data_IF_970718866387
#
_entry.id   IF_970718866387
#
_cell.length_a   1.000
_cell.length_b   1.000
_cell.length_c   1.000
_cell.angle_alpha   90.00
_cell.angle_beta   90.00
_cell.angle_gamma   90.00
#
_symmetry.space_group_name_H-M   'P 1'
#
loop_
_entity.id
_entity.type
_entity.pdbx_description
1 polymer ?
#
# COMPACT_ATOMS: atom_id res chain seq x y z
N UNK A 1 -79.40 -27.50 13.43
CA UNK A 1 -78.13 -27.22 12.53
C UNK A 1 -78.01 -28.73 12.22
N UNK A 2 -78.15 -28.86 10.90
CA UNK A 2 -77.94 -30.47 9.97
C UNK A 2 -76.61 -31.10 10.15
N UNK A 3 -76.48 -32.41 10.28
CA UNK A 3 -75.42 -32.89 10.13
C UNK A 3 -74.37 -33.07 8.71
N UNK A 4 -75.04 -32.06 7.98
CA UNK A 4 -74.28 -31.97 6.65
C UNK A 4 -73.96 -31.03 6.35
N UNK A 5 -74.36 -29.74 7.61
CA UNK A 5 -73.86 -28.42 7.50
C UNK A 5 -72.66 -28.63 8.43
N UNK A 6 -72.83 -29.24 9.64
CA UNK A 6 -71.34 -29.34 10.10
C UNK A 6 -70.02 -30.04 9.50
N UNK A 7 -70.33 -31.05 8.88
CA UNK A 7 -69.22 -31.80 8.21
C UNK A 7 -69.10 -30.58 6.72
N UNK A 8 -69.65 -29.92 6.42
CA UNK A 8 -69.38 -28.77 5.33
C UNK A 8 -68.11 -27.61 6.56
N UNK A 9 -69.22 -27.45 7.72
CA UNK A 9 -68.01 -26.14 8.42
C UNK A 9 -66.55 -26.83 8.86
N UNK A 10 -66.51 -28.43 8.61
CA UNK A 10 -65.07 -28.87 9.66
C UNK A 10 -64.37 -29.04 8.45
N UNK A 11 -64.77 -29.75 7.50
CA UNK A 11 -64.03 -29.41 6.16
C UNK A 11 -63.58 -27.96 5.49
N UNK A 12 -64.25 -26.83 5.62
CA UNK A 12 -63.98 -25.65 5.25
C UNK A 12 -62.51 -25.51 6.85
N UNK A 13 -62.54 -25.79 7.82
CA UNK A 13 -61.54 -25.24 9.27
C UNK A 13 -60.90 -26.21 9.02
N UNK A 14 -60.66 -27.50 8.40
CA UNK A 14 -59.50 -28.23 8.20
C UNK A 14 -58.64 -27.62 7.27
N UNK A 15 -59.08 -27.05 6.00
CA UNK A 15 -58.44 -26.87 4.79
C UNK A 15 -58.27 -25.29 4.76
N UNK A 16 -58.76 -24.06 5.37
CA UNK A 16 -57.81 -23.18 6.14
C UNK A 16 -57.35 -23.27 7.00
N UNK A 17 -57.15 -24.52 7.89
CA UNK A 17 -55.61 -24.55 8.85
C UNK A 17 -54.75 -25.49 7.75
N UNK A 18 -54.73 -26.12 6.93
CA UNK A 18 -53.60 -26.37 6.87
C UNK A 18 -53.15 -25.60 5.73
N UNK A 19 -53.67 -24.61 4.90
CA UNK A 19 -53.23 -23.35 4.44
C UNK A 19 -52.42 -22.58 5.04
N UNK A 20 -53.30 -22.31 6.46
CA UNK A 20 -52.59 -21.43 7.09
C UNK A 20 -50.93 -21.64 7.52
N UNK A 21 -51.18 -22.75 7.77
CA UNK A 21 -50.13 -24.25 8.16
C UNK A 21 -48.43 -23.86 7.35
N UNK A 22 -49.29 -24.26 5.79
CA UNK A 22 -48.21 -24.16 4.82
C UNK A 22 -47.74 -22.31 4.43
N UNK A 23 -48.94 -21.81 4.28
CA UNK A 23 -48.05 -19.92 4.18
C UNK A 23 -46.88 -19.94 5.36
N UNK A 24 -47.20 -19.82 6.93
CA UNK A 24 -46.78 -19.64 7.67
C UNK A 24 -45.13 -20.03 7.49
N UNK A 25 -45.39 -21.94 7.57
CA UNK A 25 -43.65 -22.73 7.35
C UNK A 25 -43.41 -21.59 5.69
N UNK A 26 -43.61 -21.55 4.95
CA UNK A 26 -43.39 -20.47 3.43
C UNK A 26 -42.62 -19.23 3.92
N UNK A 27 -43.54 -18.55 4.71
CA UNK A 27 -42.46 -17.22 5.25
C UNK A 27 -41.76 -17.64 6.07
N UNK A 28 -41.72 -18.43 7.35
CA UNK A 28 -40.79 -18.90 8.14
C UNK A 28 -39.26 -19.85 7.29
N UNK A 29 -39.45 -20.13 6.28
CA UNK A 29 -38.60 -20.37 5.24
C UNK A 29 -37.34 -19.85 4.29
N UNK A 30 -38.47 -18.40 4.03
CA UNK A 30 -38.21 -17.09 3.13
C UNK A 30 -37.49 -16.59 4.12
N UNK A 31 -37.81 -15.93 4.76
CA UNK A 31 -37.03 -15.17 5.73
C UNK A 31 -35.03 -15.85 6.34
N UNK A 32 -35.28 -17.29 6.59
CA UNK A 32 -34.19 -18.34 6.82
C UNK A 32 -33.49 -18.37 5.69
N UNK A 33 -34.14 -18.40 4.62
CA UNK A 33 -32.86 -18.18 3.54
C UNK A 33 -32.68 -16.98 3.11
N UNK A 34 -33.60 -15.79 3.09
CA UNK A 34 -33.07 -14.57 2.99
C UNK A 34 -32.00 -14.04 3.77
N UNK A 35 -31.84 -14.88 5.03
CA UNK A 35 -30.63 -14.39 6.19
C UNK A 35 -29.42 -14.84 5.65
N UNK A 36 -29.73 -16.39 5.37
CA UNK A 36 -28.25 -17.23 5.29
C UNK A 36 -27.82 -16.16 3.69
N UNK A 37 -28.62 -16.11 2.58
CA UNK A 37 -28.30 -15.01 1.86
C UNK A 37 -27.18 -14.30 1.92
N UNK A 38 -27.67 -13.20 2.50
CA UNK A 38 -27.29 -12.38 3.52
C UNK A 38 -25.97 -12.40 3.64
N UNK A 39 -25.64 -13.30 5.08
CA UNK A 39 -24.85 -13.93 5.72
C UNK A 39 -23.65 -14.26 4.47
N UNK A 40 -23.90 -15.27 3.83
CA UNK A 40 -22.91 -15.80 2.40
C UNK A 40 -22.51 -14.33 1.83
N UNK A 41 -23.24 -13.49 1.07
CA UNK A 41 -22.80 -12.39 0.48
C UNK A 41 -21.86 -11.37 1.51
N UNK A 42 -22.38 -11.17 2.46
CA UNK A 42 -21.32 -10.15 3.52
C UNK A 42 -19.73 -11.12 3.68
N UNK A 43 -19.71 -12.47 3.44
CA UNK A 43 -18.65 -13.34 4.03
C UNK A 43 -17.87 -13.29 3.07
N UNK A 44 -18.55 -13.37 1.62
CA UNK A 44 -17.86 -13.64 0.76
C UNK A 44 -17.65 -11.96 0.21
N UNK A 45 -18.46 -11.42 0.49
CA UNK A 45 -17.15 -9.63 0.10
C UNK A 45 -16.25 -9.44 1.02
N UNK A 46 -16.31 -9.61 2.20
CA UNK A 46 -14.67 -9.87 3.41
C UNK A 46 -14.00 -10.39 2.59
N UNK A 47 -13.95 -11.40 2.32
CA UNK A 47 -13.35 -12.50 2.00
C UNK A 47 -12.63 -11.78 1.20
N UNK A 48 -13.50 -11.24 -0.36
CA UNK A 48 -12.97 -11.18 -1.67
C UNK A 48 -11.52 -9.53 -1.28
N UNK A 49 -12.56 -9.00 0.03
CA UNK A 49 -11.77 -7.65 -0.04
C UNK A 49 -10.56 -7.95 0.54
N UNK A 50 -10.36 -8.97 1.35
CA UNK A 50 -9.09 -9.45 1.88
C UNK A 50 -8.49 -10.18 1.24
N UNK A 51 -8.53 -10.95 0.42
CA UNK A 51 -7.73 -12.02 -0.73
C UNK A 51 -7.26 -10.85 -1.26
N UNK A 52 -7.76 -10.20 -1.88
CA UNK A 52 -7.30 -8.58 -2.87
C UNK A 52 -5.91 -7.75 -2.29
N UNK A 53 -6.52 -7.24 -0.65
CA UNK A 53 -6.07 -6.50 0.00
C UNK A 53 -4.35 -7.00 0.68
N UNK A 54 -4.43 -8.31 0.44
CA UNK A 54 -3.16 -9.26 0.71
C UNK A 54 -2.41 -9.17 -0.69
N UNK A 55 -2.96 -9.30 -1.41
CA UNK A 55 -2.63 -9.76 -2.98
C UNK A 55 -2.11 -7.80 -3.45
N UNK A 56 -1.97 -7.08 -3.17
CA UNK A 56 -1.69 -5.67 -3.18
C UNK A 56 -0.61 -5.42 -2.01
N UNK A 57 -0.73 -6.39 -0.77
CA UNK A 57 0.56 -6.32 -0.03
C UNK A 57 1.48 -6.48 -0.22
N UNK A 58 1.58 -7.70 -0.95
CA UNK A 58 2.69 -8.81 -1.06
C UNK A 58 3.27 -7.82 -2.71
N UNK A 59 2.44 -7.38 -3.63
CA UNK A 59 2.80 -6.34 -4.74
C UNK A 59 3.61 -5.42 -4.50
N UNK A 60 3.08 -4.77 -3.08
CA UNK A 60 3.78 -3.30 -2.84
C UNK A 60 5.34 -4.05 -2.50
N UNK A 61 5.29 -5.31 -1.70
CA UNK A 61 6.59 -5.82 -0.75
C UNK A 61 7.57 -5.91 -1.97
N UNK A 62 6.80 -6.87 -2.95
CA UNK A 62 7.78 -6.82 -3.89
C UNK A 62 8.85 -5.95 -4.68
N UNK A 63 7.38 -4.81 -4.63
CA UNK A 63 8.33 -3.02 -5.44
C UNK A 63 9.21 -2.75 -4.60
N UNK A 64 9.18 -2.99 -3.23
CA UNK A 64 9.90 -2.10 -2.41
C UNK A 64 10.99 -3.16 -2.46
N UNK A 65 11.15 -4.26 -2.37
CA UNK A 65 12.59 -5.23 -2.75
C UNK A 65 13.59 -4.77 -3.81
N UNK A 66 12.94 -4.39 -5.20
CA UNK A 66 12.81 -4.24 -6.09
C UNK A 66 13.62 -2.86 -6.48
N UNK A 67 13.44 -2.07 -5.42
CA UNK A 67 13.84 -0.64 -5.28
C UNK A 67 15.33 -0.95 -4.71
N UNK A 68 15.19 -1.69 -3.50
CA UNK A 68 16.19 -2.08 -2.08
C UNK A 68 17.62 -2.50 -3.35
N UNK A 69 16.98 -3.62 -4.46
CA UNK A 69 18.17 -4.19 -5.49
C UNK A 69 18.57 -3.50 -6.45
N UNK A 70 17.95 -2.38 -6.51
CA UNK A 70 18.05 -1.37 -7.41
C UNK A 70 19.09 -0.36 -7.03
N UNK A 71 19.06 0.21 -5.29
CA UNK A 71 19.91 0.83 -4.62
C UNK A 71 21.14 0.04 -4.39
N UNK A 72 20.76 -1.33 -4.46
CA UNK A 72 22.41 -1.76 -4.20
C UNK A 72 23.23 -2.00 -5.52
N UNK A 73 22.51 -2.48 -6.68
CA UNK A 73 23.46 -2.46 -7.37
C UNK A 73 23.90 -1.16 -8.63
N UNK A 74 23.38 0.04 -8.01
CA UNK A 74 23.60 1.48 -8.20
C UNK A 74 24.99 1.56 -6.91
N UNK A 75 24.68 1.23 -5.82
CA UNK A 75 25.78 1.24 -4.86
C UNK A 75 27.31 0.55 -5.33
N UNK A 76 27.13 -0.52 -5.96
CA UNK A 76 28.46 -1.32 -6.46
C UNK A 76 29.26 -0.76 -7.32
N UNK A 77 28.60 0.42 -8.09
CA UNK A 77 28.82 1.56 -9.22
C UNK A 77 30.48 1.68 -8.99
N UNK A 78 31.20 1.76 -9.60
CA UNK A 78 33.05 2.15 -9.53
C UNK A 78 32.86 3.48 -9.59
N UNK A 79 32.68 4.20 -10.30
CA UNK A 79 32.44 5.53 -10.44
C UNK A 79 31.43 6.39 -9.28
N UNK A 80 30.91 5.91 -8.86
CA UNK A 80 30.43 6.57 -8.09
C UNK A 80 30.04 7.54 -7.19
N UNK A 81 31.69 7.30 -7.14
CA UNK A 81 32.44 8.33 -5.71
C UNK A 81 33.53 8.59 -5.94
N UNK A 82 33.89 9.02 -7.90
CA UNK A 82 34.59 9.66 -8.37
C UNK A 82 34.05 11.18 -8.06
N UNK A 83 35.12 11.83 -7.40
CA UNK A 83 34.14 13.32 -7.69
C UNK A 83 35.53 14.22 -7.96
N UNK A 84 36.51 13.51 -8.72
CA UNK A 84 37.26 14.42 -9.45
C UNK A 84 37.14 14.95 -10.97
N UNK A 85 35.68 14.45 -11.43
CA UNK A 85 35.38 15.72 -12.00
C UNK A 85 33.63 15.45 -11.61
N UNK A 86 32.92 16.80 -10.77
CA UNK A 86 31.84 16.58 -10.60
C UNK A 86 31.03 16.94 -11.53
N UNK A 87 31.08 17.25 -13.02
CA UNK A 87 30.21 17.19 -13.95
C UNK A 87 29.93 15.95 -14.27
N UNK A 88 30.95 15.19 -14.35
CA UNK A 88 30.85 13.71 -15.01
C UNK A 88 30.22 12.94 -14.11
N UNK A 89 30.58 13.17 -12.62
CA UNK A 89 29.36 12.56 -11.47
C UNK A 89 28.11 12.59 -11.39
N UNK A 90 27.84 14.10 -11.71
CA UNK A 90 25.99 14.56 -12.11
C UNK A 90 25.87 13.43 -13.18
N UNK A 91 26.47 14.04 -14.34
CA UNK A 91 26.02 12.96 -15.73
C UNK A 91 25.31 11.58 -14.95
N UNK A 92 26.80 11.10 -14.73
CA UNK A 92 26.17 9.54 -14.21
C UNK A 92 25.12 9.38 -13.17
N UNK A 93 24.91 10.18 -12.38
CA UNK A 93 23.89 9.81 -11.36
C UNK A 93 22.17 10.07 -12.31
N UNK A 94 22.64 11.21 -12.57
CA UNK A 94 21.25 10.81 -14.12
C UNK A 94 21.28 10.15 -14.58
N UNK A 95 22.02 9.73 -15.63
CA UNK A 95 22.02 8.42 -16.31
C UNK A 95 21.58 7.24 -15.54
N UNK A 96 21.76 6.96 -14.38
CA UNK A 96 21.28 6.05 -13.28
C UNK A 96 19.88 6.12 -13.08
N UNK A 97 19.61 7.49 -12.51
CA UNK A 97 18.15 7.80 -12.12
C UNK A 97 17.25 7.11 -13.09
N UNK A 98 17.97 7.40 -14.51
CA UNK A 98 16.93 7.10 -15.55
C UNK A 98 16.82 5.59 -15.84
N UNK A 99 17.34 5.17 -15.88
CA UNK A 99 17.97 3.51 -16.33
C UNK A 99 17.37 2.94 -15.23
N UNK A 100 17.35 2.98 -13.56
CA UNK A 100 16.61 2.48 -12.04
C UNK A 100 15.20 3.15 -12.07
N UNK A 101 14.85 4.35 -12.90
CA UNK A 101 13.40 4.55 -12.63
C UNK A 101 13.46 5.72 -11.51
N UNK A 102 14.37 6.13 -10.80
CA UNK A 102 14.51 7.17 -9.51
C UNK A 102 14.01 8.96 -9.85
N UNK A 103 13.83 9.42 -9.31
CA UNK A 103 13.99 10.88 -9.42
C UNK A 103 15.12 11.31 -9.70
N UNK A 104 16.07 10.84 -8.80
CA UNK A 104 17.57 11.49 -8.42
C UNK A 104 17.69 10.47 -7.51
N UNK A 105 19.23 10.18 -7.53
CA UNK A 105 20.61 10.25 -7.01
C UNK A 105 21.29 10.48 -6.41
N UNK A 106 21.87 10.58 -5.16
CA UNK A 106 22.60 11.17 -4.76
C UNK A 106 23.50 10.23 -3.53
N UNK A 107 24.76 10.77 -3.76
CA UNK A 107 25.70 10.29 -2.31
C UNK A 107 25.93 11.01 -1.15
N UNK A 108 26.21 10.55 0.17
CA UNK A 108 26.90 11.18 1.60
C UNK A 108 27.56 10.44 1.89
N UNK A 109 28.45 11.43 2.54
CA UNK A 109 30.04 10.74 3.20
C UNK A 109 29.45 10.00 4.90
N UNK A 110 30.12 9.62 5.43
CA UNK A 110 30.06 9.09 6.68
C UNK A 110 29.70 9.84 7.88
N UNK A 111 29.45 11.52 7.30
CA UNK A 111 29.19 12.12 8.61
C UNK A 111 27.79 12.85 7.69
N UNK A 112 27.18 11.96 6.71
CA UNK A 112 25.87 12.59 6.43
C UNK A 112 25.81 13.64 5.57
N UNK A 113 26.91 14.10 4.79
CA UNK A 113 27.51 15.26 4.14
C UNK A 113 27.36 15.25 2.69
N UNK A 114 26.58 15.16 1.89
CA UNK A 114 26.19 14.96 0.29
C UNK A 114 26.66 15.79 -0.42
N UNK A 115 27.04 15.34 -1.85
CA UNK A 115 27.43 16.05 -3.30
C UNK A 115 26.86 17.26 -2.87
N UNK A 116 25.67 17.64 -2.82
CA UNK A 116 25.15 19.36 -2.95
C UNK A 116 24.91 19.72 -1.91
N UNK A 117 26.18 19.84 -0.49
CA UNK A 117 26.54 19.78 0.69
C UNK A 117 24.98 20.01 1.75
N UNK A 118 23.95 19.36 1.46
CA UNK A 118 23.20 19.18 2.47
C UNK A 118 23.32 18.13 3.11
N UNK A 119 23.17 18.24 4.56
CA UNK A 119 23.18 17.41 6.04
C UNK A 119 22.13 16.55 5.71
N UNK A 120 22.11 15.06 5.87
CA UNK A 120 21.15 14.00 6.15
C UNK A 120 21.95 13.31 7.05
N UNK A 121 22.41 13.51 8.14
CA UNK A 121 22.91 12.74 9.04
C UNK A 121 21.69 12.08 10.17
N UNK A 122 21.05 13.24 10.26
CA UNK A 122 19.63 12.74 11.28
C UNK A 122 18.29 12.08 9.92
N UNK A 123 18.71 11.54 9.19
CA UNK A 123 17.58 10.64 8.73
C UNK A 123 18.08 9.34 9.01
N UNK A 124 16.50 8.95 9.01
CA UNK A 124 16.67 7.53 9.13
C UNK A 124 17.36 6.68 8.56
N UNK A 125 17.07 6.55 7.41
CA UNK A 125 17.39 6.09 6.22
C UNK A 125 19.04 6.27 5.57
N UNK A 126 19.23 7.27 6.24
CA UNK A 126 21.43 7.64 6.30
C UNK A 126 21.39 6.66 7.20
N UNK A 127 20.61 6.66 8.81
CA UNK A 127 21.54 5.83 9.57
C UNK A 127 21.23 4.41 9.82
N UNK A 128 20.54 4.00 9.15
CA UNK A 128 19.95 2.80 8.77
C UNK A 128 20.84 2.12 7.58
N UNK A 129 21.29 2.80 6.09
CA UNK A 129 22.31 2.43 5.24
C UNK A 129 23.74 2.27 5.86
N UNK A 130 23.86 3.27 6.85
CA UNK A 130 25.43 3.50 7.19
C UNK A 130 25.44 2.10 8.17
N UNK A 131 24.20 1.57 9.02
CA UNK A 131 24.64 0.49 9.47
C UNK A 131 24.88 -0.49 8.52
N UNK A 132 24.93 -0.74 7.50
CA UNK A 132 24.57 -1.50 6.79
C UNK A 132 23.54 -2.59 6.41
N UNK A 133 22.08 -1.61 6.85
CA UNK A 133 20.90 -2.25 6.12
C UNK A 133 20.06 -1.48 5.09
N UNK A 134 19.80 -2.23 3.74
CA UNK A 134 19.14 -1.30 2.47
C UNK A 134 17.78 -1.09 3.04
N UNK A 135 17.71 0.47 2.83
CA UNK A 135 16.18 0.75 4.00
C UNK A 135 15.65 1.92 2.53
N UNK A 136 14.31 1.50 2.72
CA UNK A 136 13.39 2.51 2.37
C UNK A 136 12.79 3.41 3.23
N UNK A 137 12.54 4.77 3.42
CA UNK A 137 12.29 5.37 4.06
C UNK A 137 10.29 5.46 4.25
N UNK A 138 9.66 6.04 5.23
CA UNK A 138 8.77 6.58 4.88
C UNK A 138 8.39 7.72 4.23
N UNK A 139 6.83 8.40 4.11
CA UNK A 139 6.91 10.14 3.14
C UNK A 139 8.07 10.60 3.91
N UNK A 140 8.88 11.38 3.71
CA UNK A 140 9.65 12.74 4.25
C UNK A 140 9.80 13.85 3.45
N UNK A 141 9.76 14.87 4.23
CA UNK A 141 10.32 16.55 3.56
C UNK A 141 11.32 16.72 2.74
N UNK A 142 11.58 16.61 1.53
CA UNK A 142 12.58 16.89 1.17
C UNK A 142 13.42 17.98 1.31
N UNK A 143 15.06 18.10 2.22
CA UNK A 143 15.43 19.38 2.30
C UNK A 143 15.38 20.26 1.45
N UNK A 144 15.72 19.66 0.01
CA UNK A 144 16.35 20.69 -1.13
C UNK A 144 15.40 21.20 -1.87
N UNK A 145 14.00 20.85 -1.72
CA UNK A 145 12.83 21.55 -2.43
C UNK A 145 11.12 21.16 -1.62
N UNK A 146 11.88 21.30 -0.50
CA UNK A 146 10.37 20.43 0.33
C UNK A 146 9.11 19.80 -0.69
N UNK A 147 9.70 18.62 -1.15
CA UNK A 147 8.44 17.74 -1.91
C UNK A 147 8.79 16.97 -0.80
N UNK A 148 7.04 15.99 -1.07
CA UNK A 148 7.18 15.30 -0.08
C UNK A 148 7.04 13.91 -0.98
N UNK A 149 8.71 13.04 -0.09
CA UNK A 149 9.00 11.69 -0.97
C UNK A 149 9.27 10.51 -0.25
N UNK A 150 10.38 10.15 -0.74
CA UNK A 150 10.47 8.52 -0.27
C UNK A 150 11.97 8.48 -0.75
N UNK A 151 12.73 8.17 0.03
CA UNK A 151 14.25 7.47 -0.34
C UNK A 151 14.73 6.10 -0.19
N UNK A 152 15.21 5.44 -0.97
CA UNK A 152 15.90 4.11 -0.78
C UNK A 152 17.31 4.34 -0.48
N UNK A 153 18.12 3.94 0.25
CA UNK A 153 19.60 4.40 0.77
C UNK A 153 20.52 2.89 1.20
N UNK A 154 21.05 2.92 0.95
CA UNK A 154 22.41 1.61 1.16
C UNK A 154 23.58 1.82 1.25
N UNK A 155 24.32 1.63 1.82
CA UNK A 155 25.98 1.30 2.21
C UNK A 155 27.03 0.93 0.90
N UNK A 156 27.47 2.06 0.29
CA UNK A 156 27.90 2.24 -0.57
C UNK A 156 29.09 0.88 -0.61
N UNK A 157 29.45 -0.30 -1.61
CA UNK A 157 30.31 -1.20 -1.92
C UNK A 157 30.61 -1.44 -3.20
N UNK A 158 31.47 -0.13 -3.91
CA UNK A 158 32.27 -0.46 -4.97
C UNK A 158 33.35 -0.44 -5.35
N UNK A 159 34.38 -1.27 -3.75
CA UNK A 159 35.71 -1.43 -4.25
C UNK A 159 36.53 0.01 -4.16
N UNK A 160 36.02 0.98 -3.59
CA UNK A 160 36.83 2.33 -3.45
C UNK A 160 36.99 2.39 -1.50
N UNK A 161 37.74 2.94 -1.26
CA UNK A 161 37.79 3.38 0.39
C UNK A 161 36.51 4.32 0.52
N UNK A 162 35.68 4.92 0.13
CA UNK A 162 34.86 5.95 0.11
C UNK A 162 33.54 5.02 1.36
N UNK A 163 33.81 6.06 2.71
CA UNK A 163 32.72 5.58 3.28
C UNK A 163 31.94 6.33 3.26
N UNK A 164 30.66 5.69 2.52
CA UNK A 164 29.27 6.48 2.92
C UNK A 164 28.17 5.56 2.16
N UNK A 165 26.86 6.00 1.70
CA UNK A 165 26.00 5.84 1.32
C UNK A 165 25.65 6.41 0.30
N UNK A 166 24.96 5.26 -0.67
CA UNK A 166 23.72 5.82 -1.87
C UNK A 166 22.55 6.67 -1.55
N UNK A 167 21.77 7.15 -1.83
CA UNK A 167 20.29 7.42 -1.50
C UNK A 167 19.31 7.63 -3.14
N UNK A 168 18.64 7.24 -3.40
CA UNK A 168 17.69 7.47 -4.47
C UNK A 168 16.54 7.70 -4.03
N UNK A 169 15.90 8.72 -4.74
CA UNK A 169 14.44 9.58 -4.48
C UNK A 169 13.41 8.82 -5.02
N UNK A 170 12.26 8.01 -4.65
CA UNK A 170 11.50 7.78 -5.08
C UNK A 170 10.33 8.82 -5.00
N UNK A 171 9.83 9.09 -6.00
CA UNK A 171 8.34 10.00 -6.29
C UNK A 171 7.17 9.43 -5.25
N UNK A 172 6.77 10.22 -4.14
CA UNK A 172 5.30 9.54 -4.20
C UNK A 172 4.38 9.29 -4.52
N UNK A 173 3.84 9.48 -5.83
CA UNK A 173 3.14 9.06 -7.55
C UNK A 173 3.50 7.59 -7.44
N UNK A 174 4.87 7.03 -7.06
CA UNK A 174 5.12 5.53 -7.26
C UNK A 174 4.42 4.15 -6.86
N UNK A 175 4.04 4.12 -5.70
CA UNK A 175 3.03 3.60 -4.65
C UNK A 175 1.60 4.03 -5.01
N UNK A 176 1.78 5.23 -5.52
CA UNK A 176 -0.42 5.78 -5.71
C UNK A 176 -0.63 4.74 -7.19
N UNK A 177 0.45 5.01 -8.02
CA UNK A 177 -0.08 4.10 -9.35
C UNK A 177 -0.13 3.15 -9.45
N UNK A 178 0.44 2.04 -8.24
CA UNK A 178 -0.14 0.90 -7.62
C UNK A 178 -1.07 0.72 -7.14
N UNK A 179 -2.31 1.41 -6.46
CA UNK A 179 -3.16 1.67 -6.14
C UNK A 179 -4.58 2.00 -7.18
N UNK A 180 -4.04 3.33 -8.08
CA UNK A 180 -5.07 3.93 -8.67
C UNK A 180 -6.70 3.26 -9.64
N UNK A 181 -5.92 2.15 -9.32
CA UNK A 181 -7.09 0.98 -10.10
C UNK A 181 -7.94 0.03 -8.99
N UNK A 182 -7.42 0.20 -7.93
CA UNK A 182 -8.09 -0.65 -6.45
C UNK A 182 -9.17 0.41 -6.32
N UNK A 183 -10.34 -0.34 -6.81
CA UNK A 183 -11.54 -0.29 -5.81
C UNK A 183 -12.80 -1.29 -5.29
N UNK A 184 -13.32 -0.80 -4.28
CA UNK A 184 -14.03 -1.63 -3.98
C UNK A 184 -15.52 -1.31 -4.01
N UNK A 185 -16.49 -2.03 -4.93
CA UNK A 185 -17.72 -2.26 -5.30
C UNK A 185 -17.86 -0.19 -5.94
N UNK A 186 -18.65 0.16 -5.85
CA UNK A 186 -19.33 1.65 -6.47
C UNK A 186 -17.88 2.91 -6.07
N UNK A 187 -17.65 2.69 -4.75
CA UNK A 187 -17.09 3.94 -3.74
C UNK A 187 -15.99 3.58 -3.10
N UNK A 188 -15.91 2.37 -2.77
CA UNK A 188 -14.51 1.73 -1.83
C UNK A 188 -13.23 2.29 -2.63
N UNK A 189 -11.84 2.63 -2.37
CA UNK A 189 -10.64 2.78 -3.15
C UNK A 189 -9.45 2.22 -2.37
N UNK A 190 -8.52 1.79 -2.42
CA UNK A 190 -7.50 1.10 -1.75
C UNK A 190 -6.03 2.64 -0.99
N UNK A 191 -5.56 2.56 -0.18
CA UNK A 191 -4.53 3.44 0.34
C UNK A 191 -3.23 2.41 0.76
N UNK A 192 -2.37 2.69 0.93
CA UNK A 192 -1.31 2.23 1.61
C UNK A 192 -0.79 2.85 2.94
N UNK A 193 -0.54 2.36 3.88
CA UNK A 193 0.55 2.99 5.31
C UNK A 193 1.52 2.34 5.81
N UNK A 194 2.55 2.95 6.52
CA UNK A 194 3.68 2.58 6.64
C UNK A 194 3.31 1.85 8.28
N UNK A 195 4.10 1.03 8.87
CA UNK A 195 4.02 0.99 10.02
C UNK A 195 3.42 2.17 11.33
N UNK A 196 3.71 2.68 10.85
CA UNK A 196 3.08 3.63 11.89
C UNK A 196 1.41 4.30 11.73
N UNK A 197 1.36 4.18 10.53
CA UNK A 197 -0.02 4.15 10.53
C UNK A 197 -0.07 5.57 9.35
N UNK A 198 0.69 6.31 8.87
CA UNK A 198 0.85 7.26 8.10
C UNK A 198 0.52 6.51 6.86
N UNK A 199 -0.47 7.68 5.53
CA UNK A 199 -0.33 7.32 4.41
C UNK A 199 0.73 7.88 3.85
N UNK A 200 1.07 6.56 3.07
CA UNK A 200 2.25 6.73 2.18
C UNK A 200 2.07 6.54 0.18
N UNK A 201 0.43 6.04 0.25
CA UNK A 201 -0.31 5.98 -1.31
C UNK A 201 -1.79 6.53 -0.83
N UNK A 202 -2.01 7.08 -1.35
CA UNK A 202 -3.30 7.70 -1.95
C UNK A 202 -3.86 8.26 -2.84
N UNK A 203 -5.75 8.15 -3.20
CA UNK A 203 -6.34 8.56 -4.12
C UNK A 203 -5.92 10.35 -4.20
N UNK A 204 -6.60 10.67 -3.06
CA UNK A 204 -6.17 12.27 -2.78
C UNK A 204 -4.97 12.38 -1.57
N UNK A 205 -3.96 12.88 -2.90
CA UNK A 205 -2.38 13.52 -2.45
C UNK A 205 -2.47 14.16 -1.31
N UNK A 206 -3.60 14.81 -0.78
CA UNK A 206 -3.23 15.78 0.29
C UNK A 206 -3.22 15.05 1.43
N UNK A 207 -3.86 13.69 1.42
CA UNK A 207 -3.65 12.99 2.35
C UNK A 207 -2.22 12.28 2.67
N UNK A 208 -1.11 12.35 1.40
CA UNK A 208 -0.17 11.87 1.77
C UNK A 208 1.09 12.97 1.98
N UNK A 209 0.32 14.61 1.32
CA UNK A 209 1.65 15.40 1.44
C UNK A 209 1.06 16.28 2.95
N UNK A 210 0.14 15.81 3.79
CA UNK A 210 0.34 16.38 4.83
C UNK A 210 0.40 15.64 5.92
N UNK A 211 0.76 14.49 5.42
CA UNK A 211 0.97 13.19 6.66
C UNK A 211 -0.05 12.66 7.38
N UNK A 212 -1.08 12.50 6.95
CA UNK A 212 -2.10 11.85 7.44
C UNK A 212 -1.92 10.61 8.33
N UNK A 213 -2.07 10.31 9.45
CA UNK A 213 -2.26 9.02 10.06
C UNK A 213 -3.70 8.54 10.10
N UNK A 214 -3.68 7.38 9.72
CA UNK A 214 -4.87 6.55 9.72
C UNK A 214 -4.98 5.96 11.25
N UNK A 215 -4.01 5.83 11.96
CA UNK A 215 -4.55 5.43 13.12
C UNK A 215 -4.79 6.46 14.35
N UNK A 216 -4.51 7.88 13.81
CA UNK A 216 -5.18 9.48 14.85
C UNK A 216 -6.46 9.48 14.33
N UNK A 217 -7.52 9.18 13.54
CA UNK A 217 -8.76 9.01 13.11
C UNK A 217 -9.62 8.73 13.86
#
# INVERSE_FOLDING_TARGET
>A
MNKKEKKKSLKRALLFGMVGLTVSISIVCSVANGFMIYQNCKNNMVSMVQSNATSYDEAVKNAIDVFKIKAEAIASESKLTDATDPAAQKALFEKLSQQYGFKDINVADEKGKTTNNTDISDRDYFQKAMAGQTYISSTVVRKTDSSVVMFVATKINNGTNFNGVVYACLSSDTFTKMIDNVSVGKKGYGFIVDKNGTIIAHKDRNNVNNFVNYLNQ
#
